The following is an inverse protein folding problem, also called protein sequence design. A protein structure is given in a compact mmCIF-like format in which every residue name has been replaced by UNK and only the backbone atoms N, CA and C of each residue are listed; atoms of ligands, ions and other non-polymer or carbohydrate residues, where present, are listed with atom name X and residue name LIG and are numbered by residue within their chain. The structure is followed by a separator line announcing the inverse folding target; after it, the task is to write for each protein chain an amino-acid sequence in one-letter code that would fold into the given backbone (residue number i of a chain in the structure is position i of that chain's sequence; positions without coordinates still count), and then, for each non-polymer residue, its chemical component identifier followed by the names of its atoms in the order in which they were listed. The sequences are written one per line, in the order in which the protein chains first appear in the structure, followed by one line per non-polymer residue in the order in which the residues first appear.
data_IF_663636970084
#
_entry.id   IF_663636970084
#
_cell.length_a   1.000
_cell.length_b   1.000
_cell.length_c   1.000
_cell.angle_alpha   90.00
_cell.angle_beta   90.00
_cell.angle_gamma   90.00
#
_symmetry.space_group_name_H-M   'P 1'
#
loop_
_entity.id
_entity.type
_entity.pdbx_description
1 polymer ?
#
# COMPACT_ATOMS: atom_id res chain seq x y z
N UNK A 1 -19.92 -15.96 -16.87
CA UNK A 1 -18.47 -15.84 -15.78
C UNK A 1 -17.01 -16.02 -16.22
N UNK A 2 -16.62 -16.30 -17.41
CA UNK A 2 -15.50 -16.06 -18.09
C UNK A 2 -15.58 -15.02 -18.46
N UNK A 3 -16.04 -13.98 -18.88
CA UNK A 3 -15.39 -13.04 -19.65
C UNK A 3 -14.69 -11.58 -18.87
N UNK A 4 -15.32 -11.30 -17.34
CA UNK A 4 -14.52 -10.94 -16.27
C UNK A 4 -13.24 -10.86 -15.98
N UNK A 5 -12.84 -12.51 -16.11
CA UNK A 5 -11.61 -13.00 -15.84
C UNK A 5 -10.48 -12.41 -16.61
N UNK A 6 -11.22 -12.22 -17.79
CA UNK A 6 -9.81 -12.63 -18.72
C UNK A 6 -9.74 -11.03 -18.61
N UNK A 7 -10.20 -9.94 -18.40
CA UNK A 7 -9.89 -8.43 -18.58
C UNK A 7 -9.09 -8.11 -17.62
N UNK A 8 -9.74 -8.58 -16.19
CA UNK A 8 -8.86 -8.27 -15.09
C UNK A 8 -7.31 -8.92 -15.22
N UNK A 9 -7.22 -10.02 -15.97
CA UNK A 9 -5.89 -10.79 -16.36
C UNK A 9 -4.94 -9.47 -17.10
N UNK A 10 -5.44 -8.96 -18.31
CA UNK A 10 -4.89 -8.05 -18.88
C UNK A 10 -4.72 -7.11 -18.84
N UNK A 11 -5.05 -6.27 -17.46
CA UNK A 11 -5.08 -5.24 -16.59
C UNK A 11 -3.52 -5.39 -15.65
N UNK A 12 -3.81 -6.48 -15.04
CA UNK A 12 -2.88 -7.12 -14.01
C UNK A 12 -1.58 -6.94 -14.85
N UNK A 13 -1.77 -7.61 -16.15
CA UNK A 13 -0.72 -7.74 -17.08
C UNK A 13 0.08 -6.73 -17.48
N UNK A 14 -0.39 -6.03 -18.02
CA UNK A 14 -0.10 -4.66 -18.47
C UNK A 14 0.59 -4.09 -17.00
N UNK A 15 -0.19 -3.74 -15.93
CA UNK A 15 0.20 -3.15 -14.89
C UNK A 15 1.85 -3.84 -14.50
N UNK A 16 1.93 -4.94 -14.28
CA UNK A 16 3.16 -5.81 -13.88
C UNK A 16 4.24 -5.30 -15.24
N UNK A 17 3.74 -5.13 -16.47
CA UNK A 17 4.75 -4.89 -17.54
C UNK A 17 5.53 -3.91 -17.64
N UNK A 18 4.20 -2.61 -16.90
CA UNK A 18 5.10 -0.95 -16.41
C UNK A 18 5.69 -0.61 -15.52
N UNK A 19 4.91 -1.46 -14.21
CA UNK A 19 6.10 -2.01 -13.25
C UNK A 19 8.03 -2.35 -13.30
N UNK A 20 7.49 -3.61 -14.43
CA UNK A 20 9.10 -3.95 -14.74
C UNK A 20 9.75 -3.42 -15.71
N UNK A 21 9.03 -2.75 -16.81
CA UNK A 21 9.70 -1.40 -17.46
C UNK A 21 10.38 -0.20 -16.80
N UNK A 22 9.67 0.28 -15.48
CA UNK A 22 10.30 1.33 -14.40
C UNK A 22 11.07 0.68 -13.74
N UNK A 23 11.63 -0.59 -13.43
CA UNK A 23 12.57 -1.41 -12.30
C UNK A 23 13.79 -1.37 -13.31
N UNK A 24 13.73 -1.89 -14.98
CA UNK A 24 14.68 -1.71 -15.86
C UNK A 24 15.51 -0.02 -15.74
N UNK A 25 14.29 1.00 -15.75
CA UNK A 25 14.96 2.28 -16.44
C UNK A 25 16.38 2.66 -16.04
N UNK A 26 16.75 2.27 -14.88
CA UNK A 26 17.78 3.02 -14.11
C UNK A 26 17.14 4.13 -13.60
N UNK A 27 16.20 4.51 -13.37
CA UNK A 27 15.02 5.63 -12.41
C UNK A 27 15.51 5.22 -10.60
N UNK A 28 15.34 6.33 -10.12
CA UNK A 28 14.98 6.31 -9.01
C UNK A 28 13.30 5.85 -8.89
N UNK A 29 12.66 4.38 -8.19
CA UNK A 29 11.12 4.33 -8.37
C UNK A 29 10.90 4.05 -6.45
N UNK A 30 9.92 4.61 -6.95
CA UNK A 30 8.57 4.15 -5.45
C UNK A 30 7.46 2.87 -6.16
N UNK A 31 6.87 1.97 -6.25
CA UNK A 31 6.23 1.72 -6.69
C UNK A 31 5.06 1.12 -5.55
N UNK A 32 4.00 1.50 -5.71
CA UNK A 32 2.99 1.52 -4.60
C UNK A 32 2.03 0.72 -5.14
N UNK A 33 0.81 -0.56 -4.67
CA UNK A 33 0.18 -1.40 -5.09
C UNK A 33 -1.26 -1.63 -4.18
N UNK A 34 -1.87 -0.24 -4.35
CA UNK A 34 -2.90 -0.56 -3.13
C UNK A 34 -3.74 -1.42 -3.39
N UNK A 35 -4.57 -1.73 -2.53
CA UNK A 35 -6.02 -3.06 -2.51
C UNK A 35 -7.09 -1.86 -3.15
N UNK A 36 -8.07 -2.07 -3.16
CA UNK A 36 -9.23 -1.56 -3.58
C UNK A 36 -9.43 -0.08 -2.94
N UNK A 37 -9.43 0.61 -3.86
CA UNK A 37 -9.66 2.08 -3.33
C UNK A 37 -10.53 2.48 -3.12
N UNK A 38 -11.31 3.17 -1.93
CA UNK A 38 -12.65 3.73 -1.59
C UNK A 38 -12.53 4.97 -1.49
N UNK A 39 -13.58 5.81 -1.40
CA UNK A 39 -13.76 7.32 -1.65
C UNK A 39 -13.94 7.73 -0.40
N UNK A 40 -12.88 7.70 0.62
CA UNK A 40 -13.22 8.46 2.14
C UNK A 40 -12.48 9.07 3.12
N UNK A 41 -12.70 9.74 3.76
CA UNK A 41 -11.86 10.07 4.21
C UNK A 41 -10.28 9.09 5.30
N UNK A 42 -8.85 9.24 5.10
CA UNK A 42 -8.03 8.62 5.36
C UNK A 42 -7.52 8.95 7.04
N UNK A 43 -6.37 7.96 7.87
CA UNK A 43 -5.91 8.39 8.97
C UNK A 43 -6.91 7.88 10.17
N UNK A 44 -7.85 6.81 9.35
CA UNK A 44 -8.81 6.55 10.29
C UNK A 44 -8.72 4.78 10.71
N UNK A 45 -7.93 4.29 9.58
CA UNK A 45 -7.60 2.71 10.34
C UNK A 45 -5.47 2.76 10.05
N UNK A 46 -5.51 1.38 10.36
CA UNK A 46 -3.72 0.84 10.80
C UNK A 46 -3.70 0.25 9.72
N UNK A 47 -2.59 1.12 8.75
CA UNK A 47 -1.99 0.41 7.48
C UNK A 47 -0.97 -1.39 7.56
N UNK A 48 -0.96 -1.58 6.40
CA UNK A 48 -0.55 -3.09 6.24
C UNK A 48 0.41 -2.67 5.17
N UNK A 49 1.39 -2.76 5.05
CA UNK A 49 2.67 -2.87 3.70
C UNK A 49 3.12 -4.64 3.96
N UNK A 50 2.92 -5.29 2.50
CA UNK A 50 3.70 -6.35 2.07
C UNK A 50 4.24 -6.21 0.70
N UNK A 51 5.40 -7.20 0.86
CA UNK A 51 5.79 -7.66 -1.25
C UNK A 51 4.91 -8.89 -1.66
N UNK A 52 4.57 -9.39 -1.01
CA UNK A 52 3.67 -10.92 -1.31
C UNK A 52 2.61 -11.02 -2.21
N UNK A 53 2.21 -10.08 -2.78
CA UNK A 53 0.57 -9.98 -2.91
C UNK A 53 -0.02 -10.58 -2.38
N UNK A 54 -0.21 -10.46 -1.07
CA UNK A 54 -1.13 -10.88 -0.08
C UNK A 54 -1.66 -10.19 0.42
N UNK A 55 -2.37 -8.74 -0.02
CA UNK A 55 -3.21 -7.89 0.36
C UNK A 55 -4.54 -7.91 -0.48
N UNK A 56 -5.87 -8.08 -0.14
CA UNK A 56 -7.16 -8.19 -0.32
C UNK A 56 -8.04 -7.00 0.16
N UNK A 57 -7.61 -6.59 1.20
CA UNK A 57 -8.27 -5.00 2.33
C UNK A 57 -8.47 -3.99 0.97
N UNK A 58 -9.31 -3.20 1.46
CA UNK A 58 -9.44 -2.12 0.51
C UNK A 58 -8.60 -0.68 1.55
N UNK A 59 -8.40 0.07 0.90
CA UNK A 59 -7.60 1.17 1.45
C UNK A 59 -8.73 2.57 1.26
N UNK A 60 -8.32 3.98 1.31
CA UNK A 60 -9.33 4.93 0.90
C UNK A 60 -8.14 5.53 0.16
N UNK A 61 -8.17 6.48 -1.02
CA UNK A 61 -7.87 7.27 -1.76
C UNK A 61 -6.99 8.17 -0.94
N UNK A 62 -7.46 9.30 -0.39
CA UNK A 62 -6.66 9.81 0.82
C UNK A 62 -5.43 9.06 1.37
N UNK A 63 -5.64 7.90 2.05
CA UNK A 63 -4.11 7.41 2.38
C UNK A 63 -3.22 6.74 1.71
N UNK A 64 -3.66 6.38 0.29
CA UNK A 64 -2.80 5.92 -0.80
C UNK A 64 -2.21 7.60 -1.09
N UNK A 65 -2.69 8.29 -1.36
CA UNK A 65 -2.25 10.15 -1.96
C UNK A 65 -1.10 10.20 -0.54
N UNK A 66 -1.18 10.02 0.87
CA UNK A 66 -0.31 10.28 1.58
C UNK A 66 0.54 9.60 1.85
N UNK A 67 0.54 8.51 1.42
CA UNK A 67 1.91 7.45 1.53
C UNK A 67 2.63 7.56 0.28
N UNK A 68 2.02 8.18 -0.98
CA UNK A 68 2.62 8.93 -1.87
C UNK A 68 3.56 9.98 -2.08
N UNK A 69 2.92 10.56 -1.01
CA UNK A 69 3.77 12.45 -0.94
C UNK A 69 4.67 12.23 -0.01
N UNK A 70 4.64 11.42 0.87
CA UNK A 70 5.73 10.88 2.23
C UNK A 70 6.53 10.01 1.09
N UNK A 71 6.62 9.23 0.37
CA UNK A 71 7.27 8.55 -0.51
C UNK A 71 8.37 8.65 -0.80
N UNK A 72 7.76 10.04 -1.74
CA UNK A 72 8.63 11.58 -2.61
C UNK A 72 9.72 11.86 -1.68
N UNK A 73 9.76 12.22 -0.22
CA UNK A 73 10.60 12.61 0.78
C UNK A 73 11.24 11.37 1.42
N UNK A 74 10.90 10.50 1.35
CA UNK A 74 11.70 9.29 2.00
C UNK A 74 12.87 8.42 1.67
N UNK A 75 13.49 8.41 1.50
CA UNK A 75 14.56 7.72 0.85
C UNK A 75 14.79 6.08 0.96
N UNK A 76 14.03 5.76 2.38
CA UNK A 76 13.92 4.19 2.36
C UNK A 76 12.91 3.37 1.42
N UNK A 77 12.09 4.49 1.01
CA UNK A 77 11.13 3.79 -0.31
C UNK A 77 12.41 4.09 -1.51
N UNK A 78 12.92 4.00 -1.69
CA UNK A 78 13.58 3.91 -3.19
C UNK A 78 13.81 2.81 -3.33
N UNK A 79 13.34 2.34 -4.54
CA UNK A 79 14.22 1.12 -5.29
C UNK A 79 12.50 0.16 -4.66
N UNK A 80 11.76 0.82 -4.15
CA UNK A 80 10.67 -0.14 -3.33
C UNK A 80 9.30 -0.46 -4.49
N UNK A 81 8.84 -1.93 -4.08
CA UNK A 81 7.92 -2.42 -4.09
C UNK A 81 6.89 -3.30 -3.71
N UNK A 82 5.85 -2.25 -2.92
CA UNK A 82 4.99 -2.81 -2.01
C UNK A 82 3.61 -2.44 -2.37
N UNK A 83 3.00 -3.65 -1.75
CA UNK A 83 1.02 -3.39 -1.20
C UNK A 83 0.79 -2.62 -0.06
N UNK A 84 -0.22 -2.26 -0.17
CA UNK A 84 -0.43 -1.66 0.53
C UNK A 84 -2.55 -1.40 0.88
N UNK A 85 -2.87 -2.22 2.05
CA UNK A 85 -3.97 -2.08 2.50
C UNK A 85 -4.38 -1.43 3.98
N UNK A 86 -5.51 -1.65 4.39
CA UNK A 86 -6.62 -1.47 5.91
C UNK A 86 -5.94 -2.69 6.43
N UNK A 87 -5.79 -2.66 7.96
CA UNK A 87 -5.56 -3.83 8.88
C UNK A 87 -7.28 -4.78 8.17
N UNK A 88 -7.26 -5.70 8.51
CA UNK A 88 -8.08 -6.62 8.80
C UNK A 88 -8.80 -6.47 10.11
N UNK A 89 -10.22 -5.65 10.36
CA UNK A 89 -10.57 -5.67 11.31
C UNK A 89 -11.94 -6.96 11.50
N UNK A 90 -11.54 -8.01 12.54
CA UNK A 90 -12.31 -8.79 12.65
C UNK A 90 -14.24 -7.60 12.91
N UNK A 91 -15.15 -8.48 12.23
CA UNK A 91 -16.61 -8.07 12.88
C UNK A 91 -16.63 -8.05 13.94
N UNK A 92 -17.81 -6.87 14.75
CA UNK A 92 -18.02 -6.50 15.77
C UNK A 92 -18.15 -8.01 16.93
N UNK A 93 -17.27 -7.77 18.12
CA UNK A 93 -17.46 -8.44 18.84
C UNK A 93 -16.20 -9.50 19.31
N UNK A 94 -15.18 -9.08 18.29
CA UNK A 94 -14.23 -10.27 18.24
C UNK A 94 -12.52 -9.34 18.77
N UNK A 95 -12.90 -8.11 19.03
CA UNK A 95 -11.76 -7.03 19.73
C UNK A 95 -11.04 -7.66 20.80
N UNK A 96 -9.93 -8.21 20.35
CA UNK A 96 -9.42 -8.66 21.11
C UNK A 96 -7.63 -8.02 21.73
N UNK A 97 -7.70 -6.85 21.34
CA UNK A 97 -7.17 -5.70 21.21
C UNK A 97 -7.92 -3.97 22.10
N UNK A 98 -7.96 -3.70 22.70
CA UNK A 98 -8.48 -2.06 23.02
C UNK A 98 -7.55 -1.13 22.32
N UNK A 99 -7.95 -0.25 21.66
CA UNK A 99 -7.40 0.67 21.05
C UNK A 99 -6.80 1.68 22.32
N UNK A 100 -6.06 1.47 22.80
CA UNK A 100 -5.41 2.43 23.97
C UNK A 100 -4.99 3.89 23.87
N UNK A 101 -4.60 4.01 22.07
CA UNK A 101 -4.60 5.49 22.61
C UNK A 101 -4.71 6.16 20.24
N UNK A 102 -5.32 7.03 20.21
CA UNK A 102 -4.87 7.81 19.03
C UNK A 102 -4.01 8.92 18.82
N UNK A 103 -2.69 8.97 18.68
CA UNK A 103 -2.04 9.50 18.37
C UNK A 103 -1.81 10.31 17.71
N UNK A 104 -2.23 11.59 18.03
CA UNK A 104 -2.13 12.74 17.04
C UNK A 104 -1.16 13.25 16.75
N UNK A 105 -0.32 12.71 15.83
CA UNK A 105 0.79 13.66 15.09
C UNK A 105 0.60 13.26 13.60
N UNK A 106 0.22 14.85 13.34
CA UNK A 106 0.75 14.90 11.43
C UNK A 106 2.19 15.06 11.14
N UNK A 107 3.02 14.51 11.92
CA UNK A 107 4.20 14.60 11.72
C UNK A 107 4.74 13.13 11.76
N UNK A 108 4.26 12.21 11.75
CA UNK A 108 4.65 10.73 12.47
C UNK A 108 4.83 10.00 11.05
N UNK A 109 6.23 10.26 10.97
CA UNK A 109 7.14 9.20 10.22
C UNK A 109 6.65 7.91 10.37
N UNK A 110 5.33 7.44 10.20
CA UNK A 110 5.06 5.92 10.25
C UNK A 110 5.61 4.94 8.96
N UNK A 111 6.47 6.14 7.90
CA UNK A 111 6.40 5.38 6.35
C UNK A 111 7.69 4.74 6.55
N UNK A 112 8.65 5.89 7.34
CA UNK A 112 9.99 4.96 7.43
C UNK A 112 10.01 3.95 7.73
N UNK A 113 9.55 3.76 8.83
CA UNK A 113 10.05 2.35 10.02
C UNK A 113 9.31 1.24 9.10
N UNK A 114 7.63 1.27 8.86
CA UNK A 114 7.38 0.26 7.45
C UNK A 114 7.96 0.13 6.49
N UNK A 115 8.88 0.98 5.93
CA UNK A 115 9.19 0.48 4.73
C UNK A 115 10.90 0.02 4.48
N UNK A 116 11.29 0.04 5.73
CA UNK A 116 12.42 0.25 6.53
C UNK A 116 12.77 -2.12 6.27
N UNK A 117 12.23 -1.97 6.63
CA UNK A 117 11.52 -3.93 6.86
C UNK A 117 11.45 -4.31 5.63
N UNK A 118 11.33 -3.92 4.40
CA UNK A 118 11.18 -4.44 3.02
C UNK A 118 12.00 -4.59 2.24
N UNK A 119 11.95 -5.43 1.27
CA UNK A 119 13.40 -5.11 0.19
C UNK A 119 13.33 -4.88 -0.64
N UNK A 120 14.41 -3.62 -1.23
CA UNK A 120 14.72 -3.14 -2.41
C UNK A 120 14.85 -4.34 -3.46
N UNK A 121 14.23 -3.98 -4.67
CA UNK A 121 13.68 -4.40 -5.79
C UNK A 121 15.20 -4.64 -6.57
N UNK A 122 15.91 -5.11 -7.02
CA UNK A 122 17.20 -5.91 -7.29
C UNK A 122 17.44 -6.02 -9.04
#
# INVERSE_FOLDING_TARGET
LELNLTEENKFSKQRRAGEDALRRSGLGYTIVRPGPLQEEPGGQRALIFDQGNRISQAISCADVADICVKALHDSTARNKSFDVCYEYVSEEGNELYELVAHLPDKANNYLTPALSVLEKNT
#
